data_IF_829821546775
#
_entry.id   IF_829821546775
#
_cell.length_a   1.000
_cell.length_b   1.000
_cell.length_c   1.000
_cell.angle_alpha   90.00
_cell.angle_beta   90.00
_cell.angle_gamma   90.00
#
_symmetry.space_group_name_H-M   'P 1'
#
loop_
_entity.id
_entity.type
_entity.pdbx_description
1 polymer ?
#
# COMPACT_ATOMS: atom_id res chain seq x y z
N UNK A 1 -11.82 10.12 -7.09
CA UNK A 1 -11.46 9.36 -7.54
C UNK A 1 -11.93 8.09 -7.70
N UNK A 2 -12.12 6.98 -8.81
CA UNK A 2 -12.65 5.80 -8.82
C UNK A 2 -11.82 5.15 -8.46
N UNK A 3 -11.61 3.77 -8.38
CA UNK A 3 -11.04 2.75 -8.31
C UNK A 3 -9.95 2.09 -9.28
N UNK A 4 -10.78 2.46 -10.79
CA UNK A 4 -9.75 2.41 -12.07
C UNK A 4 -8.44 3.71 -12.43
N UNK A 5 -8.95 4.60 -11.78
CA UNK A 5 -8.06 6.33 -11.84
C UNK A 5 -6.46 6.15 -10.86
N UNK A 6 -7.25 5.35 -9.24
CA UNK A 6 -6.04 5.24 -8.68
C UNK A 6 -5.59 4.24 -9.20
N UNK A 7 -5.97 2.97 -9.84
CA UNK A 7 -4.85 1.96 -10.48
C UNK A 7 -3.89 2.34 -11.65
N UNK A 8 -5.03 3.37 -12.46
CA UNK A 8 -3.88 4.43 -13.27
C UNK A 8 -2.69 5.41 -12.99
N UNK A 9 -3.27 6.10 -11.58
CA UNK A 9 -1.97 6.67 -11.24
C UNK A 9 -1.00 5.89 -10.08
N UNK A 10 -1.43 4.95 -9.77
CA UNK A 10 -0.06 3.54 -9.60
C UNK A 10 0.37 3.31 -10.88
N UNK A 11 0.05 2.83 -11.53
CA UNK A 11 0.62 2.26 -12.64
C UNK A 11 1.70 3.26 -13.69
N UNK A 12 1.28 4.83 -13.24
CA UNK A 12 2.29 5.87 -14.09
C UNK A 12 3.17 5.92 -13.27
N UNK A 13 3.19 5.85 -11.91
CA UNK A 13 4.68 5.60 -11.39
C UNK A 13 5.78 4.64 -12.35
N UNK A 14 7.04 5.26 -12.30
CA UNK A 14 8.03 4.51 -13.16
C UNK A 14 8.59 3.37 -12.47
N UNK A 15 8.92 2.20 -13.45
CA UNK A 15 9.21 0.67 -12.56
C UNK A 15 8.34 -0.30 -12.01
N UNK A 16 6.68 0.20 -12.05
CA UNK A 16 5.86 -0.30 -11.24
C UNK A 16 5.14 -1.32 -12.03
N UNK A 17 4.83 -2.25 -11.48
CA UNK A 17 3.83 -3.24 -11.81
C UNK A 17 2.70 -3.05 -11.01
N UNK A 18 1.33 -3.53 -11.60
CA UNK A 18 0.33 -3.66 -10.69
C UNK A 18 -0.45 -5.28 -10.85
N UNK A 19 -0.29 -5.95 -9.96
CA UNK A 19 -0.81 -7.39 -9.88
C UNK A 19 -2.20 -7.11 -9.30
N UNK A 20 -3.36 -7.32 -9.85
CA UNK A 20 -4.66 -7.80 -9.82
C UNK A 20 -5.12 -8.99 -9.26
N UNK A 21 -5.20 -9.53 -8.07
CA UNK A 21 -5.67 -10.95 -7.52
C UNK A 21 -6.70 -11.47 -8.77
N UNK A 22 -6.48 -12.83 -9.07
CA UNK A 22 -7.73 -13.23 -9.66
C UNK A 22 -7.32 -15.49 -9.87
N UNK A 23 -8.38 -15.77 -10.50
CA UNK A 23 -8.05 -17.00 -10.59
C UNK A 23 -6.41 -17.56 -11.47
N UNK A 24 -5.74 -16.38 -12.22
CA UNK A 24 -4.55 -17.01 -12.73
C UNK A 24 -3.56 -16.29 -12.07
N UNK A 25 -3.72 -16.13 -11.18
CA UNK A 25 -2.35 -16.07 -10.30
C UNK A 25 -2.65 -16.57 -8.98
N UNK A 26 -0.84 -16.85 -8.28
CA UNK A 26 -0.76 -17.41 -6.97
C UNK A 26 -1.80 -16.73 -5.75
N UNK A 27 -2.64 -15.65 -5.90
CA UNK A 27 -3.46 -14.89 -4.99
C UNK A 27 -4.20 -15.80 -4.40
N UNK A 28 -4.69 -15.33 -2.90
CA UNK A 28 -5.59 -16.66 -2.38
C UNK A 28 -7.52 -16.37 -2.82
N UNK A 29 -8.42 -16.91 -2.94
CA UNK A 29 -9.70 -16.72 -3.66
C UNK A 29 -10.33 -15.33 -2.88
N UNK A 30 -9.77 -15.52 -1.33
CA UNK A 30 -10.18 -14.34 -1.10
C UNK A 30 -9.78 -12.83 -1.18
N UNK A 31 -8.55 -12.49 -1.65
CA UNK A 31 -7.90 -11.64 -2.11
C UNK A 31 -8.19 -11.14 -3.86
N UNK A 32 -9.51 -12.39 -4.52
CA UNK A 32 -9.34 -11.89 -6.13
C UNK A 32 -10.14 -10.47 -5.55
N UNK A 33 -9.63 -9.72 -6.78
CA UNK A 33 -10.22 -8.49 -7.24
C UNK A 33 -9.10 -7.12 -6.54
N UNK A 34 -8.10 -7.36 -5.16
CA UNK A 34 -7.41 -6.47 -4.50
C UNK A 34 -6.42 -6.40 -5.56
N UNK A 35 -5.79 -5.06 -5.70
CA UNK A 35 -4.48 -5.08 -6.82
C UNK A 35 -3.36 -4.83 -5.45
N UNK A 36 -2.36 -5.10 -6.44
CA UNK A 36 -1.16 -5.28 -5.07
C UNK A 36 0.10 -3.99 -6.26
N UNK A 37 0.55 -3.17 -5.68
CA UNK A 37 1.32 -2.66 -6.45
C UNK A 37 2.87 -2.63 -6.02
N UNK A 38 3.95 -3.14 -6.85
CA UNK A 38 5.45 -3.19 -6.77
C UNK A 38 5.87 -2.14 -7.38
N UNK A 39 7.32 -2.11 -6.61
CA UNK A 39 8.87 -1.59 -7.73
C UNK A 39 9.63 -3.06 -7.89
N UNK A 40 8.94 -3.32 -8.98
CA UNK A 40 10.10 -3.98 -9.97
C UNK A 40 10.07 -3.35 -11.53
N UNK A 41 11.18 -2.72 -11.61
CA UNK A 41 11.49 -2.09 -12.57
C UNK A 41 12.43 -2.97 -13.71
N UNK A 42 13.09 -4.16 -13.40
CA UNK A 42 13.50 -5.25 -14.05
C UNK A 42 12.43 -6.32 -15.13
N UNK A 43 11.13 -6.09 -14.55
CA UNK A 43 9.94 -7.41 -14.49
C UNK A 43 10.45 -8.91 -14.08
N UNK A 44 11.17 -8.79 -13.00
CA UNK A 44 11.65 -10.27 -12.50
C UNK A 44 10.83 -10.88 -11.90
N UNK A 45 9.67 -10.48 -12.21
CA UNK A 45 8.41 -11.52 -11.62
C UNK A 45 8.18 -11.67 -10.13
N UNK A 46 6.76 -12.69 -9.69
CA UNK A 46 6.74 -13.19 -9.04
C UNK A 46 7.03 -13.54 -7.97
N UNK A 47 8.32 -13.65 -7.60
CA UNK A 47 9.17 -14.43 -6.89
C UNK A 47 9.85 -13.38 -6.40
N UNK A 48 10.19 -12.02 -7.25
CA UNK A 48 11.16 -10.77 -7.10
C UNK A 48 9.80 -9.50 -5.88
N UNK A 49 8.20 -9.71 -6.47
CA UNK A 49 7.88 -9.05 -5.43
C UNK A 49 7.10 -9.26 -4.71
N UNK A 50 7.89 -9.13 -3.39
CA UNK A 50 7.86 -9.66 -2.24
C UNK A 50 6.64 -8.82 -1.02
N UNK A 51 6.55 -7.62 -1.64
CA UNK A 51 6.41 -6.38 -0.58
C UNK A 51 5.26 -5.64 -1.21
N UNK A 52 4.31 -5.26 -1.54
CA UNK A 52 3.79 -4.43 -2.04
C UNK A 52 3.70 -2.56 -1.43
N UNK A 53 4.19 -1.73 -2.22
CA UNK A 53 4.66 -0.25 -1.93
C UNK A 53 2.67 0.39 -1.80
N UNK A 54 1.60 -0.17 -2.37
CA UNK A 54 0.29 0.53 -2.71
C UNK A 54 -0.69 -1.12 -2.55
N UNK A 55 -1.60 -0.80 -1.80
CA UNK A 55 -2.45 -1.83 -2.04
C UNK A 55 -4.01 -1.32 -2.46
N UNK A 56 -4.88 -1.90 -3.32
CA UNK A 56 -6.12 -1.29 -3.73
C UNK A 56 -7.35 -2.64 -3.79
N UNK A 57 -7.88 -2.17 -2.32
CA UNK A 57 -8.94 -3.57 -1.51
C UNK A 57 -10.16 -3.10 -2.13
N UNK A 58 -11.30 -4.23 -2.38
CA UNK A 58 -12.36 -4.04 -3.04
C UNK A 58 -13.47 -4.71 -2.39
N UNK A 59 -12.84 -5.32 -0.94
CA UNK A 59 -14.27 -5.80 -0.05
C UNK A 59 -13.35 -6.27 1.24
N UNK A 60 -14.08 -6.68 2.23
CA UNK A 60 -13.86 -6.66 3.71
C UNK A 60 -12.91 -8.25 3.74
N UNK A 61 -12.18 -8.44 4.86
CA UNK A 61 -11.53 -9.96 4.67
C UNK A 61 -12.48 -10.22 5.82
N UNK A 62 -13.24 -11.16 5.91
CA UNK A 62 -13.80 -11.84 7.24
C UNK A 62 -13.26 -12.36 8.56
N UNK A 63 -13.22 -12.31 9.36
CA UNK A 63 -12.56 -12.47 10.59
C UNK A 63 -11.20 -11.74 10.80
N UNK A 64 -11.11 -10.52 9.95
CA UNK A 64 -9.33 -10.25 10.28
C UNK A 64 -9.69 -8.57 9.56
N UNK A 65 -10.27 -8.33 8.76
CA UNK A 65 -10.14 -7.07 8.50
C UNK A 65 -11.67 -6.39 7.52
N UNK A 66 -12.41 -5.66 8.71
CA UNK A 66 -13.86 -5.34 8.07
C UNK A 66 -14.17 -3.67 9.05
N UNK A 67 -13.61 -3.34 9.24
CA UNK A 67 -13.49 -2.23 9.70
C UNK A 67 -13.88 -1.05 8.93
N UNK A 68 -12.96 -1.05 7.19
CA UNK A 68 -13.60 -0.30 6.71
C UNK A 68 -15.46 -0.35 5.40
N UNK A 69 -15.36 -1.42 6.21
CA UNK A 69 -17.22 -1.92 5.27
C UNK A 69 -16.97 -1.26 3.97
N UNK A 70 -16.74 -2.05 3.36
CA UNK A 70 -16.31 -2.41 1.73
C UNK A 70 -16.90 -2.97 0.98
N UNK A 71 -18.54 -3.47 1.48
CA UNK A 71 -19.56 -4.19 1.37
C UNK A 71 -20.27 -3.41 0.18
N UNK A 72 -20.11 -1.89 0.28
CA UNK A 72 -20.87 -0.75 -0.22
C UNK A 72 -20.65 -0.79 -1.80
N UNK A 73 -21.81 -0.85 -2.17
CA UNK A 73 -21.50 -0.54 -4.06
C UNK A 73 -20.20 0.72 -4.22
N UNK A 74 -19.23 0.13 -5.32
CA UNK A 74 -18.43 1.26 -5.70
C UNK A 74 -17.15 1.80 -4.64
N UNK A 75 -17.47 1.26 -3.63
CA UNK A 75 -16.46 1.50 -2.58
C UNK A 75 -14.85 0.70 -2.57
N UNK A 76 -13.96 1.28 -1.98
CA UNK A 76 -12.28 0.47 -2.41
C UNK A 76 -11.62 1.13 -1.31
N UNK A 77 -10.29 0.83 -0.70
CA UNK A 77 -9.45 1.13 0.16
C UNK A 77 -8.76 1.39 -0.06
N UNK A 78 -7.78 2.88 -0.61
CA UNK A 78 -6.17 2.61 -1.16
C UNK A 78 -5.58 2.53 0.20
N UNK A 79 -4.53 1.63 0.46
CA UNK A 79 -3.79 1.08 1.22
C UNK A 79 -2.48 1.57 0.75
N UNK A 80 -1.36 2.37 1.97
CA UNK A 80 -0.08 3.18 1.59
C UNK A 80 1.08 3.05 3.01
N UNK A 81 2.15 2.34 2.66
CA UNK A 81 3.07 2.62 3.83
C UNK A 81 3.97 4.17 3.70
N UNK A 82 3.21 4.62 5.13
CA UNK A 82 3.92 6.04 5.22
C UNK A 82 5.01 5.94 6.02
N UNK A 83 5.01 5.00 6.49
CA UNK A 83 6.22 5.02 7.59
C UNK A 83 6.42 5.53 8.86
N UNK A 84 6.81 5.64 9.75
CA UNK A 84 7.12 5.90 11.01
C UNK A 84 6.94 7.81 11.13
N UNK A 85 7.81 8.07 10.60
CA UNK A 85 7.91 9.65 10.68
C UNK A 85 6.72 10.61 9.90
N UNK A 86 6.60 9.53 8.93
CA UNK A 86 5.17 10.75 8.24
C UNK A 86 4.30 10.21 9.25
N UNK A 87 4.02 8.92 9.43
CA UNK A 87 2.87 8.27 10.47
C UNK A 87 2.49 9.71 11.29
N UNK A 88 3.74 9.36 11.99
CA UNK A 88 3.44 10.52 13.01
C UNK A 88 3.17 11.86 12.79
N UNK A 89 3.60 12.92 11.51
CA UNK A 89 3.37 13.87 11.47
C UNK A 89 1.66 13.66 10.59
N UNK A 90 1.33 13.21 10.18
CA UNK A 90 -0.19 12.97 9.85
C UNK A 90 -1.21 12.80 10.88
N UNK A 91 -0.97 11.97 11.98
CA UNK A 91 -1.69 12.38 13.28
C UNK A 91 -1.61 12.50 14.67
N UNK A 92 -0.14 13.17 14.64
CA UNK A 92 0.55 13.80 15.54
C UNK A 92 0.72 13.10 16.78
N UNK A 93 1.15 11.32 16.33
CA UNK A 93 1.16 10.17 17.44
C UNK A 93 2.17 9.39 16.62
N UNK A 94 3.06 8.75 16.97
CA UNK A 94 3.77 7.59 16.79
C UNK A 94 2.81 5.91 16.21
N UNK A 95 3.02 5.70 15.61
CA UNK A 95 2.71 4.17 14.91
C UNK A 95 2.08 3.12 16.47
N UNK A 96 3.17 3.13 16.80
CA UNK A 96 3.10 2.54 18.24
C UNK A 96 1.99 2.23 19.34
N UNK A 97 1.14 3.51 19.14
CA UNK A 97 0.35 4.18 20.14
C UNK A 97 -0.88 4.33 19.65
N UNK A 98 -1.11 3.90 18.29
CA UNK A 98 -2.36 3.76 17.56
C UNK A 98 -3.59 2.77 18.75
N UNK A 99 -3.33 1.74 19.19
CA UNK A 99 -3.90 0.83 19.52
C UNK A 99 -4.50 1.49 20.99
N UNK A 100 -4.11 2.45 21.82
CA UNK A 100 -4.53 3.63 22.20
C UNK A 100 -5.53 4.83 22.03
N UNK A 101 -4.92 5.27 20.84
CA UNK A 101 -6.06 6.40 20.14
C UNK A 101 -7.05 5.75 18.75
N UNK A 102 -6.80 4.78 19.00
CA UNK A 102 -7.64 3.41 17.89
C UNK A 102 -9.34 3.89 17.46
N UNK A 103 -9.83 4.60 18.95
CA UNK A 103 -11.40 4.99 19.09
C UNK A 103 -11.63 6.49 18.28
N UNK A 104 -9.92 7.04 17.86
CA UNK A 104 -10.33 8.93 17.43
C UNK A 104 -10.66 8.23 16.38
N UNK A 105 -10.84 7.29 15.45
CA UNK A 105 -10.86 7.28 13.84
C UNK A 105 -12.08 6.52 13.63
N UNK A 106 -12.64 6.82 12.48
CA UNK A 106 -13.91 6.16 11.64
C UNK A 106 -12.97 5.46 10.52
N UNK A 107 -12.67 4.17 10.80
CA UNK A 107 -11.72 3.59 9.39
C UNK A 107 -12.67 3.09 8.32
N UNK A 108 -14.20 3.09 8.17
CA UNK A 108 -15.11 3.44 7.39
C UNK A 108 -15.90 4.90 6.89
N UNK A 109 -14.85 5.52 6.96
CA UNK A 109 -14.90 7.43 6.76
C UNK A 109 -14.53 7.44 4.94
N UNK A 110 -15.85 7.91 4.04
CA UNK A 110 -15.37 7.91 2.72
C UNK A 110 -14.25 9.10 2.39
N UNK A 111 -13.19 9.59 1.78
CA UNK A 111 -12.56 10.39 1.41
C UNK A 111 -11.83 11.11 2.74
N UNK A 112 -11.73 10.46 3.11
CA UNK A 112 -10.61 10.19 4.70
C UNK A 112 -9.20 9.46 4.80
N UNK A 113 -8.62 9.74 5.36
CA UNK A 113 -7.62 9.64 5.81
C UNK A 113 -7.11 9.13 7.01
N UNK A 114 -7.12 7.79 7.21
CA UNK A 114 -6.73 7.27 8.27
C UNK A 114 -5.83 6.34 8.25
N UNK A 115 -5.29 6.12 9.93
CA UNK A 115 -4.02 4.67 9.74
C UNK A 115 -5.16 3.44 9.21
N UNK A 116 -4.37 2.64 9.09
CA UNK A 116 -4.55 1.23 8.49
C UNK A 116 -5.20 0.38 9.66
N UNK A 117 -6.26 -0.16 9.38
CA UNK A 117 -7.07 -0.62 10.09
C UNK A 117 -6.20 -2.00 10.98
N UNK A 118 -5.73 -2.65 10.12
CA UNK A 118 -4.67 -3.35 10.74
C UNK A 118 -3.21 -3.11 10.50
N UNK A 119 -2.82 -2.41 9.48
CA UNK A 119 -1.00 -2.71 9.63
C UNK A 119 -0.68 -1.25 10.21
N UNK A 120 -1.27 -0.17 10.49
CA UNK A 120 -1.38 0.82 11.08
C UNK A 120 0.06 1.27 12.20
N UNK A 121 -0.26 0.26 13.08
CA UNK A 121 1.00 -0.06 13.88
C UNK A 121 2.64 -0.04 13.07
N UNK A 122 2.28 -0.51 11.92
CA UNK A 122 4.04 -0.63 11.25
C UNK A 122 3.89 0.54 10.14
N UNK A 123 2.75 1.71 10.69
CA UNK A 123 2.98 2.59 9.32
C UNK A 123 2.07 2.96 8.55
N UNK A 124 1.06 2.34 8.06
CA UNK A 124 0.51 2.08 7.30
C UNK A 124 -0.86 3.01 7.18
N UNK A 125 -1.40 3.83 6.03
CA UNK A 125 -2.60 4.38 6.32
C UNK A 125 -3.19 4.10 5.34
N UNK A 126 -4.40 4.40 5.49
CA UNK A 126 -5.96 3.93 4.49
C UNK A 126 -6.36 4.99 3.81
N UNK A 127 -7.13 5.56 2.78
CA UNK A 127 -8.49 6.20 2.35
C UNK A 127 -9.01 5.24 1.90
N UNK A 128 -10.70 5.20 2.15
CA UNK A 128 -11.44 4.56 1.57
C UNK A 128 -12.25 5.63 0.21
N UNK A 129 -12.24 4.90 -0.75
CA UNK A 129 -12.92 5.80 -1.48
C UNK A 129 -12.28 7.25 -1.81
N UNK A 130 -11.17 7.46 -2.13
CA UNK A 130 -10.41 8.80 -2.30
C UNK A 130 -11.20 9.79 -3.16
N UNK A 131 -10.99 11.06 -2.66
CA UNK A 131 -12.06 12.06 -3.49
C UNK A 131 -11.08 13.35 -3.23
N UNK A 132 -11.49 14.21 -3.87
CA UNK A 132 -11.50 15.97 -3.39
C UNK A 132 -10.76 16.17 -2.37
N UNK A 133 -11.11 15.89 -1.04
CA UNK A 133 -10.64 16.32 -0.07
C UNK A 133 -9.40 15.28 0.29
N UNK A 134 -9.12 14.05 -0.10
CA UNK A 134 -7.74 13.43 0.02
C UNK A 134 -7.07 13.50 -1.28
N UNK A 135 -7.38 13.54 -2.33
CA UNK A 135 -6.71 13.97 -3.47
C UNK A 135 -5.05 14.02 -3.70
N UNK A 136 -4.47 15.27 -3.05
CA UNK A 136 -3.52 15.73 -2.87
C UNK A 136 -2.27 14.78 -2.03
N UNK A 137 -3.06 14.98 -1.03
CA UNK A 137 -2.74 13.58 0.13
C UNK A 137 -2.29 12.49 -0.26
N UNK A 138 -2.99 11.84 -1.14
CA UNK A 138 -2.72 10.37 -1.65
C UNK A 138 -1.55 10.76 -2.80
N UNK A 139 -1.60 11.75 -3.73
CA UNK A 139 -0.73 11.55 -4.76
C UNK A 139 0.75 11.68 -4.07
N UNK A 140 0.90 12.52 -2.72
CA UNK A 140 2.13 12.89 -1.91
C UNK A 140 2.27 11.40 -1.69
N UNK A 141 1.32 10.46 -1.22
CA UNK A 141 1.69 9.40 -0.18
C UNK A 141 2.15 7.84 -1.63
N UNK A 142 1.58 8.36 -2.27
CA UNK A 142 2.12 7.72 -3.40
C UNK A 142 3.10 7.71 -3.72
N UNK A 143 3.90 9.11 -4.06
CA UNK A 143 5.59 9.34 -4.52
C UNK A 143 6.09 9.15 -3.23
N UNK A 144 5.74 9.20 -1.90
CA UNK A 144 6.60 8.90 -0.85
C UNK A 144 6.53 7.03 -0.78
N UNK A 145 5.58 6.46 -0.83
CA UNK A 145 5.58 4.87 -0.88
C UNK A 145 6.59 4.47 -2.56
N UNK A 146 6.31 4.86 -3.28
CA UNK A 146 7.25 4.62 -4.73
C UNK A 146 8.52 4.94 -4.12
N UNK A 147 8.87 6.12 -3.80
CA UNK A 147 10.54 6.31 -3.37
C UNK A 147 11.25 5.41 -2.48
N UNK A 148 10.28 4.97 -1.03
CA UNK A 148 11.07 4.36 -0.40
C UNK A 148 10.97 2.84 -1.00
N UNK A 149 10.67 2.80 -1.73
CA UNK A 149 10.20 1.20 -2.71
C UNK A 149 11.50 0.91 -3.30
N UNK A 150 11.73 1.93 -4.06
CA UNK A 150 13.02 2.27 -5.21
C UNK A 150 13.97 2.27 -4.57
N UNK A 151 14.34 2.55 -3.18
CA UNK A 151 15.48 2.99 -2.36
C UNK A 151 15.90 1.28 -1.71
N UNK A 152 14.76 0.70 -1.60
CA UNK A 152 14.46 -0.82 -1.02
C UNK A 152 15.25 -1.60 -2.19
N UNK A 153 14.81 -1.56 -3.00
CA UNK A 153 14.89 -2.19 -4.84
C UNK A 153 16.97 -1.86 -4.66
N UNK A 154 17.01 -0.22 -4.65
CA UNK A 154 18.52 -0.05 -4.72
C UNK A 154 19.44 -0.98 -3.87
N UNK A 155 19.29 -0.64 -2.82
CA UNK A 155 19.84 -1.53 -1.61
C UNK A 155 20.03 -2.73 -1.81
N UNK A 156 18.89 -3.88 -2.26
CA UNK A 156 19.44 -4.75 -2.75
C UNK A 156 19.92 -5.03 -3.18
N UNK A 157 19.83 -4.61 -4.62
CA UNK A 157 21.02 -4.66 -6.02
C UNK A 157 22.14 -4.07 -5.61
N UNK A 158 22.55 -3.05 -4.33
CA UNK A 158 23.81 -3.11 -4.36
C UNK A 158 24.76 -3.85 -3.09
N UNK A 159 23.73 -4.89 -2.43
CA UNK A 159 23.86 -6.28 -1.43
C UNK A 159 24.56 -6.98 -2.11
N UNK A 160 23.73 -7.37 -3.36
CA UNK A 160 24.23 -8.49 -4.25
C UNK A 160 25.14 -8.50 -5.45
N UNK A 161 25.33 -6.84 -5.57
CA UNK A 161 26.95 -6.83 -6.03
C UNK A 161 28.33 -7.08 -5.41
N UNK A 162 28.25 -6.21 -4.14
CA UNK A 162 29.15 -6.37 -3.34
C UNK A 162 29.31 -8.07 -3.24
N UNK A 163 28.81 -8.83 -3.00
CA UNK A 163 29.01 -10.55 -2.92
C UNK A 163 29.34 -11.23 -3.51
N UNK A 164 29.20 -10.39 -5.31
CA UNK A 164 30.03 -10.89 -6.82
C UNK A 164 31.19 -10.70 -6.91
N UNK A 165 31.56 -9.77 -5.87
CA UNK A 165 32.89 -9.06 -6.07
C UNK A 165 33.87 -9.40 -5.03
N UNK A 166 33.46 -10.61 -3.93
CA UNK A 166 33.90 -11.18 -3.00
C UNK A 166 34.81 -12.31 -3.54
N UNK A 167 33.66 -13.31 -4.27
CA UNK A 167 34.04 -14.40 -4.92
C UNK A 167 35.12 -14.52 -6.30
N UNK A 168 35.95 -13.48 -5.88
CA UNK A 168 36.57 -13.45 -7.40
C UNK A 168 38.25 -13.47 -6.73
N UNK A 169 38.69 -14.96 -6.32
CA UNK A 169 40.04 -14.89 -5.88
C UNK A 169 40.36 -16.41 -6.43
#
# INVERSE_FOLDING_TARGET
MDEAEVIRLIRALPGVVVVTAGPDTAAPEVAWGDSFAFYDPDDAGEAARRFPFATVVTKDYPGFDTESRLGRPGVFRLNLPAGRERFTRLFGFPPADLGDRRAEFAFDALDRLVPHPVYGRQGWVSVVAPGPATEREVRELLAHAHERARQRYERRGGAAADDRDDASW
#
